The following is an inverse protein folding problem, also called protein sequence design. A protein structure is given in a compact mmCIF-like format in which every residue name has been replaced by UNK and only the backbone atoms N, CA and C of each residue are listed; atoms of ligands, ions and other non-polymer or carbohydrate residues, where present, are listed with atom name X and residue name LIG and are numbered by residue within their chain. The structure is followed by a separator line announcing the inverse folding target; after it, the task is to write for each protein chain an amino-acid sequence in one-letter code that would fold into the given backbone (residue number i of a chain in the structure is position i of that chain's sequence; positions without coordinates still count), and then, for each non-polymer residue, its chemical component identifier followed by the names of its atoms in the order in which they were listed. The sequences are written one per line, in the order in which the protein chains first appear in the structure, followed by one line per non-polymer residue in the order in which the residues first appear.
data_IF_695700921256
#
_entry.id   IF_695700921256
#
_cell.length_a   1.000
_cell.length_b   1.000
_cell.length_c   1.000
_cell.angle_alpha   90.00
_cell.angle_beta   90.00
_cell.angle_gamma   90.00
#
_symmetry.space_group_name_H-M   'P 1'
#
loop_
_entity.id
_entity.type
_entity.pdbx_description
1 polymer ?
#
# COMPACT_ATOMS: atom_id res chain seq x y z
N UNK A 1 -1.49 9.62 9.54
CA UNK A 1 0.14 9.84 10.45
C UNK A 1 0.02 11.17 10.02
N UNK A 2 1.29 11.71 11.03
CA UNK A 2 1.96 13.11 10.78
C UNK A 2 3.24 12.81 10.22
N UNK A 3 4.30 13.58 9.62
CA UNK A 3 5.20 13.58 9.25
C UNK A 3 6.04 14.79 10.03
N UNK A 4 6.66 14.86 10.85
CA UNK A 4 7.42 15.96 11.37
C UNK A 4 9.06 15.79 10.59
N UNK A 5 9.31 17.24 10.71
CA UNK A 5 11.03 17.77 10.19
C UNK A 5 11.73 16.69 10.84
N UNK A 6 13.25 16.40 10.36
CA UNK A 6 14.20 15.57 11.07
C UNK A 6 15.13 16.88 11.40
N UNK A 7 14.85 18.08 11.09
CA UNK A 7 15.75 19.48 11.08
C UNK A 7 16.86 19.10 9.74
N UNK A 8 16.63 18.93 8.57
CA UNK A 8 16.56 19.13 7.05
C UNK A 8 15.81 19.60 6.16
N UNK A 9 16.37 20.42 5.48
CA UNK A 9 15.71 20.14 4.05
C UNK A 9 16.73 19.43 3.06
N UNK A 10 16.55 19.63 1.55
CA UNK A 10 17.06 18.65 0.66
C UNK A 10 18.24 19.39 0.63
N UNK A 11 18.92 20.19 0.89
CA UNK A 11 20.31 20.38 0.81
C UNK A 11 20.72 21.17 2.06
N UNK A 12 20.60 21.49 3.19
CA UNK A 12 20.43 21.62 4.54
C UNK A 12 20.06 20.95 5.45
N UNK A 13 21.30 20.82 6.70
CA UNK A 13 21.06 20.43 7.78
C UNK A 13 21.52 20.70 8.88
N UNK A 14 20.37 20.92 9.90
CA UNK A 14 20.17 21.38 11.37
C UNK A 14 21.17 20.73 12.45
N UNK A 15 22.27 21.39 12.77
CA UNK A 15 23.11 20.32 13.78
C UNK A 15 22.37 19.92 15.29
N UNK A 16 22.53 18.50 15.67
CA UNK A 16 21.81 17.77 17.15
C UNK A 16 22.19 18.93 18.07
N UNK A 17 23.29 19.38 17.99
CA UNK A 17 23.82 20.42 19.28
C UNK A 17 22.16 21.48 19.44
N UNK A 18 21.90 22.50 18.11
CA UNK A 18 20.73 22.81 17.96
C UNK A 18 19.37 22.61 17.52
N UNK A 19 18.75 21.34 17.73
CA UNK A 19 17.85 20.95 17.48
C UNK A 19 16.59 21.20 18.41
N UNK A 20 16.77 21.48 19.52
CA UNK A 20 15.77 21.52 20.37
C UNK A 20 14.59 22.59 20.47
N UNK A 21 14.62 23.86 19.24
CA UNK A 21 13.68 24.40 19.08
C UNK A 21 12.27 23.56 18.07
N UNK A 22 13.08 22.81 16.99
CA UNK A 22 12.47 21.65 16.18
C UNK A 22 11.81 20.84 16.86
N UNK A 23 12.77 20.03 17.81
CA UNK A 23 11.98 19.10 18.58
C UNK A 23 10.80 19.46 19.00
N UNK A 24 10.62 20.71 19.88
CA UNK A 24 9.73 21.40 20.40
C UNK A 24 8.42 21.45 19.57
N UNK A 25 8.58 22.14 18.36
CA UNK A 25 7.55 22.40 17.29
C UNK A 25 7.14 20.83 16.98
N UNK A 26 7.77 20.23 16.36
CA UNK A 26 6.99 18.50 16.11
C UNK A 26 6.18 18.16 17.54
N UNK A 27 6.98 18.20 18.83
CA UNK A 27 5.71 18.02 19.69
C UNK A 27 4.86 18.84 20.23
N UNK A 28 4.52 19.98 19.97
CA UNK A 28 3.65 20.98 19.60
C UNK A 28 2.66 20.54 18.57
N UNK A 29 3.62 20.12 17.42
CA UNK A 29 2.16 19.64 16.60
C UNK A 29 1.43 18.09 16.52
N UNK A 30 2.03 17.89 17.59
CA UNK A 30 1.55 16.51 17.95
C UNK A 30 0.35 16.76 18.88
N UNK A 31 0.43 18.20 19.86
CA UNK A 31 -0.25 18.51 21.00
C UNK A 31 -1.64 19.01 20.62
N UNK A 32 -1.42 20.10 19.18
CA UNK A 32 -2.19 20.36 18.56
C UNK A 32 -3.35 19.27 17.61
N UNK A 33 -2.90 18.06 17.31
CA UNK A 33 -3.55 17.11 17.13
C UNK A 33 -4.17 16.35 18.20
N UNK A 34 -3.61 16.25 19.42
CA UNK A 34 -4.13 15.34 20.02
C UNK A 34 -4.58 15.54 21.38
N UNK A 35 -4.11 16.46 21.80
CA UNK A 35 -4.58 17.51 23.30
C UNK A 35 -5.74 17.76 23.26
N UNK A 36 -5.83 18.18 24.71
CA UNK A 36 -7.37 18.31 24.98
C UNK A 36 -7.47 19.78 24.54
N UNK A 37 -8.78 20.45 24.39
CA UNK A 37 -9.24 21.84 24.17
C UNK A 37 -8.62 22.93 25.26
N UNK A 38 -8.20 22.55 26.12
CA UNK A 38 -7.51 23.27 27.29
C UNK A 38 -5.97 23.19 27.00
N UNK A 39 -5.71 22.35 26.33
CA UNK A 39 -3.77 22.70 26.66
C UNK A 39 -3.33 23.37 25.66
N UNK A 40 -2.23 24.21 24.95
CA UNK A 40 -1.96 25.22 24.22
C UNK A 40 -2.37 25.42 22.43
N UNK A 41 -2.07 24.48 22.47
CA UNK A 41 -2.34 23.59 21.08
C UNK A 41 -3.10 23.05 20.65
N UNK A 42 -3.84 22.02 21.73
CA UNK A 42 -5.55 21.78 21.58
C UNK A 42 -6.41 22.75 21.50
N UNK A 43 -6.21 23.86 22.18
CA UNK A 43 -7.02 25.15 22.19
C UNK A 43 -7.42 25.67 20.86
N UNK A 44 -6.27 25.73 20.25
CA UNK A 44 -5.75 26.29 18.95
C UNK A 44 -6.77 25.64 18.01
N UNK A 45 -6.61 24.13 17.85
CA UNK A 45 -7.20 23.08 17.18
C UNK A 45 -8.80 23.37 17.33
N UNK A 46 -9.59 23.10 18.78
CA UNK A 46 -10.45 24.04 18.97
C UNK A 46 -11.21 25.47 19.08
N UNK A 47 -10.62 26.00 19.10
CA UNK A 47 -10.54 27.50 18.63
C UNK A 47 -11.15 27.68 16.93
N UNK A 48 -10.48 26.78 15.60
CA UNK A 48 -10.54 26.24 14.53
C UNK A 48 -11.40 25.54 14.25
N UNK A 49 -12.72 25.13 14.88
CA UNK A 49 -13.55 24.12 14.54
C UNK A 49 -13.86 23.31 15.21
N UNK A 50 -12.46 22.20 15.54
CA UNK A 50 -12.68 20.84 16.05
C UNK A 50 -11.79 20.55 17.25
N UNK A 51 -13.18 20.47 17.88
CA UNK A 51 -12.78 20.30 19.90
C UNK A 51 -12.06 19.39 19.83
N UNK A 52 -12.66 17.86 19.37
CA UNK A 52 -12.11 17.24 19.46
C UNK A 52 -10.97 16.64 19.25
N UNK A 53 -10.26 15.34 19.98
CA UNK A 53 -8.39 15.12 18.87
C UNK A 53 -8.59 14.21 18.14
N UNK A 54 -7.93 14.67 17.12
CA UNK A 54 -7.70 13.59 16.16
C UNK A 54 -7.05 12.33 16.56
N UNK A 55 -7.50 11.28 15.56
CA UNK A 55 -6.99 10.00 16.24
C UNK A 55 -5.34 9.78 15.00
N UNK A 56 -4.10 9.84 15.72
CA UNK A 56 -3.17 9.72 15.48
C UNK A 56 -2.09 8.77 16.31
N UNK A 57 -2.24 8.16 15.76
CA UNK A 57 -1.67 6.60 15.98
C UNK A 57 0.22 6.39 15.20
N UNK A 58 0.70 7.47 14.50
CA UNK A 58 1.82 7.53 13.90
C UNK A 58 2.57 8.61 13.48
N UNK A 59 3.70 8.62 13.89
CA UNK A 59 4.29 9.76 13.13
C UNK A 59 6.09 9.43 13.09
N UNK A 60 5.80 9.98 11.03
CA UNK A 60 7.52 9.93 10.53
C UNK A 60 8.29 10.95 11.16
N UNK A 61 9.68 10.48 11.32
CA UNK A 61 10.59 11.66 11.18
C UNK A 61 11.47 11.68 10.21
N UNK A 62 11.05 13.29 9.77
CA UNK A 62 12.40 12.89 8.02
C UNK A 62 11.31 12.29 6.98
N UNK A 63 11.74 12.39 5.84
CA UNK A 63 11.42 11.74 4.33
C UNK A 63 12.84 11.54 3.37
N UNK A 64 13.23 10.06 3.70
CA UNK A 64 14.65 10.25 2.93
C UNK A 64 15.71 10.70 3.60
N UNK A 65 15.95 11.20 5.10
CA UNK A 65 17.28 11.81 5.04
C UNK A 65 18.05 11.02 5.82
N UNK A 66 18.04 9.75 5.81
CA UNK A 66 18.73 9.20 6.51
C UNK A 66 20.43 8.88 6.47
N UNK A 67 20.41 9.45 4.89
CA UNK A 67 22.39 9.67 4.39
C UNK A 67 22.67 10.87 5.00
N UNK A 68 21.64 11.64 6.12
CA UNK A 68 22.23 13.04 5.83
C UNK A 68 23.02 13.03 7.32
N UNK A 69 23.99 13.74 7.77
CA UNK A 69 25.32 13.96 8.87
C UNK A 69 24.59 13.50 9.76
N UNK A 70 23.30 14.62 10.28
CA UNK A 70 22.68 14.55 11.48
C UNK A 70 21.38 14.16 12.16
N UNK A 71 21.04 13.38 10.82
CA UNK A 71 19.93 12.78 11.00
C UNK A 71 19.86 11.47 12.09
N UNK A 72 20.56 11.01 12.40
CA UNK A 72 20.34 9.78 13.40
C UNK A 72 20.68 10.36 15.05
N UNK A 73 20.95 11.05 15.22
CA UNK A 73 21.36 12.40 16.34
C UNK A 73 20.62 12.99 16.29
N UNK A 74 19.63 13.51 15.45
CA UNK A 74 18.59 14.42 15.10
C UNK A 74 17.40 13.23 16.01
N UNK A 75 16.97 12.03 15.16
CA UNK A 75 15.89 11.37 15.24
C UNK A 75 15.78 10.64 16.48
N UNK A 76 17.05 10.67 17.62
CA UNK A 76 16.62 10.32 18.50
C UNK A 76 16.40 11.28 19.72
N UNK A 77 16.62 12.61 19.14
CA UNK A 77 15.71 13.54 20.12
C UNK A 77 14.68 13.51 20.13
N UNK A 78 14.26 13.65 18.30
CA UNK A 78 12.69 13.74 18.26
C UNK A 78 11.78 11.94 19.07
N UNK A 79 12.58 10.84 18.31
CA UNK A 79 11.47 9.94 19.16
C UNK A 79 11.75 10.14 21.11
N UNK A 80 13.06 10.35 21.53
CA UNK A 80 13.14 10.67 23.01
C UNK A 80 11.84 11.62 23.52
N UNK A 81 11.74 12.56 22.58
CA UNK A 81 10.60 13.97 23.34
C UNK A 81 9.32 13.52 23.22
N UNK A 82 8.80 12.70 21.95
CA UNK A 82 7.58 12.12 21.55
C UNK A 82 7.30 11.09 22.59
N UNK A 83 7.94 9.74 22.79
CA UNK A 83 7.69 8.82 23.95
C UNK A 83 7.56 9.20 24.81
N UNK A 84 8.37 10.18 25.50
CA UNK A 84 8.13 11.10 26.64
C UNK A 84 6.58 11.16 27.04
N UNK A 85 6.51 12.24 25.95
CA UNK A 85 4.92 12.89 25.94
C UNK A 85 3.77 11.70 25.49
N UNK A 86 3.99 11.25 24.02
CA UNK A 86 3.04 10.02 23.35
C UNK A 86 3.33 8.74 23.87
N UNK A 87 3.68 7.84 24.37
CA UNK A 87 4.26 6.94 24.58
C UNK A 87 3.97 5.90 23.78
N UNK A 88 2.29 6.59 22.97
CA UNK A 88 1.72 5.05 22.42
C UNK A 88 1.94 5.52 21.08
N UNK A 89 2.15 6.33 20.48
CA UNK A 89 2.35 6.97 19.14
C UNK A 89 2.94 5.81 18.47
N UNK A 90 3.40 5.46 17.55
CA UNK A 90 4.40 4.39 17.13
C UNK A 90 4.88 5.40 16.13
N UNK A 91 6.31 5.82 15.85
CA UNK A 91 7.44 6.55 15.54
C UNK A 91 8.00 5.51 14.17
N UNK A 92 8.20 6.17 13.02
CA UNK A 92 8.85 5.56 11.91
C UNK A 92 10.03 6.75 11.67
N UNK A 93 10.67 5.72 11.33
CA UNK A 93 12.36 6.07 11.18
C UNK A 93 12.41 6.41 9.34
N UNK A 94 13.24 7.48 8.88
CA UNK A 94 13.13 7.41 6.97
C UNK A 94 14.92 6.52 7.01
N UNK A 95 15.47 5.93 7.80
CA UNK A 95 16.28 4.88 7.85
C UNK A 95 16.08 3.61 7.94
N UNK A 96 16.23 2.76 6.38
CA UNK A 96 16.74 1.11 6.58
C UNK A 96 16.49 0.49 7.89
N UNK A 97 15.49 -0.43 8.21
CA UNK A 97 16.15 -1.66 9.24
C UNK A 97 17.13 -1.83 10.03
N UNK A 98 18.11 -2.12 9.42
CA UNK A 98 19.64 -2.32 9.63
C UNK A 98 20.58 -1.33 10.54
N UNK A 99 19.99 0.01 10.62
CA UNK A 99 20.02 1.18 11.23
C UNK A 99 19.67 1.22 13.03
N UNK A 100 18.30 0.39 13.04
CA UNK A 100 17.27 0.33 14.07
C UNK A 100 18.46 -0.48 15.05
N UNK A 101 18.23 0.05 15.96
CA UNK A 101 19.31 -0.58 17.09
C UNK A 101 18.51 -0.22 18.61
N UNK A 102 18.63 -0.81 19.69
CA UNK A 102 18.52 -0.60 21.20
C UNK A 102 19.09 1.17 21.20
N UNK A 103 19.79 1.43 20.75
CA UNK A 103 20.46 3.26 20.86
C UNK A 103 20.01 3.86 19.97
N UNK A 104 19.48 3.68 18.67
CA UNK A 104 18.59 4.55 17.75
C UNK A 104 17.22 3.54 17.72
N UNK A 105 16.14 3.69 18.68
CA UNK A 105 15.11 2.58 18.40
C UNK A 105 13.89 3.30 17.67
N UNK A 106 13.12 2.39 16.68
CA UNK A 106 12.01 2.49 15.92
C UNK A 106 11.05 1.71 16.19
N UNK A 107 9.43 2.27 15.84
CA UNK A 107 8.59 1.64 16.08
C UNK A 107 8.35 0.26 14.84
N UNK A 108 8.64 1.67 13.45
CA UNK A 108 8.25 1.31 11.85
C UNK A 108 9.70 1.75 11.08
N UNK A 109 9.69 1.51 10.06
CA UNK A 109 10.91 2.14 9.58
C UNK A 109 10.29 2.05 7.65
N UNK A 110 10.70 3.29 7.21
CA UNK A 110 10.48 3.51 5.68
C UNK A 110 10.79 3.14 4.67
N UNK A 111 10.41 2.78 3.78
CA UNK A 111 11.06 2.15 2.12
C UNK A 111 10.19 2.94 1.35
N UNK A 112 10.94 3.31 0.49
CA UNK A 112 10.63 4.00 -0.80
C UNK A 112 11.11 2.80 -1.44
N UNK A 113 10.50 2.71 -3.26
CA UNK A 113 10.87 1.99 -4.03
C UNK A 113 10.10 2.48 -5.53
N UNK A 114 11.11 3.30 -6.15
CA UNK A 114 11.09 3.46 -7.43
C UNK A 114 12.02 2.70 -8.84
N UNK A 115 11.34 2.30 -9.61
CA UNK A 115 11.97 1.57 -10.51
C UNK A 115 10.99 0.97 -11.77
N UNK A 116 11.58 0.74 -12.87
CA UNK A 116 11.20 0.46 -14.68
C UNK A 116 9.78 -0.77 -13.77
N UNK A 117 9.29 -1.38 -15.01
CA UNK A 117 7.99 -2.43 -14.46
C UNK A 117 8.91 -3.49 -14.45
N UNK A 118 9.66 -4.49 -14.90
CA UNK A 118 10.29 -5.18 -14.86
C UNK A 118 11.18 -5.70 -13.60
N UNK A 119 11.65 -4.16 -13.02
CA UNK A 119 12.29 -4.51 -11.78
C UNK A 119 11.43 -4.46 -10.93
N UNK A 120 10.33 -3.65 -10.70
CA UNK A 120 9.44 -3.53 -9.73
C UNK A 120 8.77 -5.18 -9.52
N UNK A 121 8.17 -5.58 -10.92
CA UNK A 121 7.76 -7.03 -10.67
C UNK A 121 8.83 -8.22 -10.24
N UNK A 122 10.28 -7.95 -10.41
CA UNK A 122 11.03 -8.60 -9.78
C UNK A 122 10.91 -8.66 -8.03
N UNK A 123 10.54 -7.45 -7.74
CA UNK A 123 10.57 -7.30 -6.05
C UNK A 123 9.26 -7.78 -5.76
N UNK A 124 8.64 -8.24 -6.12
CA UNK A 124 7.44 -9.68 -5.19
C UNK A 124 8.04 -9.84 -4.26
N UNK A 125 9.47 -10.68 -4.27
CA UNK A 125 9.92 -11.29 -3.30
C UNK A 125 11.21 -10.28 -2.22
N UNK A 126 10.32 -9.11 -2.61
CA UNK A 126 11.25 -8.18 -1.47
C UNK A 126 11.75 -8.37 -0.17
N UNK A 127 10.64 -8.79 0.67
CA UNK A 127 10.60 -9.06 2.11
C UNK A 127 10.32 -10.74 2.55
N UNK A 128 10.40 -11.64 1.34
CA UNK A 128 10.68 -13.06 1.52
C UNK A 128 11.63 -13.48 2.42
N UNK A 129 12.82 -12.31 2.87
CA UNK A 129 14.08 -13.29 3.91
C UNK A 129 14.22 -12.13 4.64
N UNK A 130 13.00 -10.96 4.91
CA UNK A 130 13.18 -10.37 6.13
C UNK A 130 13.15 -10.76 7.36
N UNK A 131 13.96 -10.52 8.40
CA UNK A 131 13.80 -10.88 9.65
C UNK A 131 12.09 -10.88 10.29
N UNK A 132 11.49 -12.19 10.83
CA UNK A 132 10.13 -11.54 11.60
C UNK A 132 10.30 -11.22 13.23
N UNK A 133 11.57 -11.05 13.69
CA UNK A 133 11.67 -10.16 14.69
C UNK A 133 12.33 -8.78 14.28
N UNK A 134 11.69 -7.91 15.45
CA UNK A 134 11.93 -6.26 15.79
C UNK A 134 11.05 -5.35 14.70
N UNK A 135 11.13 -4.35 14.00
CA UNK A 135 9.77 -3.44 13.86
C UNK A 135 9.88 -3.95 12.14
N UNK A 136 8.71 -3.47 12.03
CA UNK A 136 7.97 -4.16 10.68
C UNK A 136 8.38 -2.12 9.65
N UNK A 137 8.09 -2.89 8.11
CA UNK A 137 8.54 -1.74 7.37
C UNK A 137 6.88 -1.16 6.95
N UNK A 138 7.04 0.24 6.53
CA UNK A 138 5.71 0.91 5.85
C UNK A 138 6.78 1.03 4.85
N UNK A 139 5.90 0.60 3.59
CA UNK A 139 6.37 1.38 2.55
C UNK A 139 5.25 2.52 1.99
N UNK A 140 6.21 3.35 2.36
CA UNK A 140 5.04 4.83 2.04
C UNK A 140 5.24 5.76 0.75
N UNK A 141 5.77 4.89 -0.01
CA UNK A 141 6.06 5.56 -1.24
C UNK A 141 6.89 4.07 -2.20
N UNK A 142 5.73 3.62 -3.21
CA UNK A 142 6.22 2.61 -4.33
C UNK A 142 5.39 3.27 -5.58
N UNK A 143 6.22 3.29 -6.74
CA UNK A 143 5.82 3.89 -8.29
C UNK A 143 6.41 3.00 -8.61
N UNK A 144 6.47 2.60 -10.06
CA UNK A 144 6.43 2.26 -11.49
C UNK A 144 7.11 3.46 -12.41
N UNK A 145 8.36 3.94 -12.46
CA UNK A 145 9.22 5.29 -12.94
C UNK A 145 10.01 5.06 -13.99
N UNK A 146 10.24 3.78 -14.33
CA UNK A 146 11.25 3.61 -15.57
C UNK A 146 10.52 4.02 -17.18
N UNK A 147 10.83 3.83 -18.35
CA UNK A 147 10.30 4.49 -19.27
C UNK A 147 9.06 3.84 -20.07
N UNK A 148 8.85 2.58 -19.34
CA UNK A 148 7.50 2.09 -19.46
C UNK A 148 6.06 2.82 -19.08
N UNK A 149 6.49 3.77 -17.97
CA UNK A 149 5.72 4.04 -16.72
C UNK A 149 4.89 5.08 -17.95
N UNK A 150 5.30 5.50 -18.70
CA UNK A 150 4.60 6.89 -19.20
C UNK A 150 3.88 7.90 -18.44
N UNK A 151 2.34 7.88 -18.78
CA UNK A 151 1.71 8.57 -17.46
C UNK A 151 0.93 7.50 -16.88
N UNK A 152 1.29 6.20 -17.19
CA UNK A 152 0.39 5.32 -16.17
C UNK A 152 -0.28 4.23 -17.07
N UNK A 153 1.08 3.17 -17.30
CA UNK A 153 0.23 2.41 -18.37
C UNK A 153 0.01 1.53 -17.70
N UNK A 154 -0.83 0.49 -18.00
CA UNK A 154 -1.43 -1.06 -17.83
C UNK A 154 -0.01 -1.93 -17.26
N UNK A 155 1.00 -2.06 -17.89
CA UNK A 155 2.39 -2.90 -17.60
C UNK A 155 2.94 -2.40 -16.17
N UNK A 156 2.67 -1.01 -16.05
CA UNK A 156 2.97 -0.49 -14.80
C UNK A 156 2.56 -0.63 -13.74
N UNK A 157 1.18 -0.47 -13.91
CA UNK A 157 0.13 -0.92 -12.65
C UNK A 157 0.44 -2.77 -12.41
N UNK A 158 0.10 -3.52 -13.58
CA UNK A 158 0.39 -5.05 -13.30
C UNK A 158 1.98 -5.44 -12.41
N UNK A 159 3.54 -4.71 -12.89
CA UNK A 159 4.31 -4.68 -11.93
C UNK A 159 3.70 -4.14 -10.60
N UNK A 160 3.33 -3.29 -10.85
CA UNK A 160 2.86 -2.77 -8.71
C UNK A 160 1.67 -4.17 -8.44
N UNK A 161 1.31 -4.47 -8.80
CA UNK A 161 0.05 -5.16 -8.42
C UNK A 161 0.90 -6.76 -7.87
N UNK A 162 2.08 -7.14 -8.69
CA UNK A 162 3.02 -7.88 -8.29
C UNK A 162 3.66 -7.91 -7.15
N UNK A 163 4.00 -6.42 -7.02
CA UNK A 163 4.60 -6.10 -6.50
C UNK A 163 3.59 -5.73 -4.75
N UNK A 164 3.01 -5.43 -4.94
CA UNK A 164 1.66 -5.17 -3.97
C UNK A 164 1.45 -6.97 -3.66
N UNK A 165 1.07 -8.09 -3.89
CA UNK A 165 1.06 -9.45 -4.12
C UNK A 165 2.18 -10.15 -2.68
N UNK A 166 3.66 -9.50 -3.23
CA UNK A 166 4.78 -9.93 -2.25
C UNK A 166 4.58 -8.60 -0.78
N UNK A 167 3.97 -7.63 -1.18
CA UNK A 167 3.53 -7.30 0.33
C UNK A 167 2.04 -7.74 0.92
N UNK A 168 1.60 -8.45 0.40
CA UNK A 168 0.52 -9.06 0.95
C UNK A 168 1.00 -10.58 1.62
N UNK A 169 1.88 -11.32 1.05
CA UNK A 169 2.31 -12.89 1.68
C UNK A 169 3.41 -11.91 2.82
N UNK A 170 3.97 -10.86 2.57
CA UNK A 170 4.68 -10.40 3.44
C UNK A 170 3.90 -9.28 4.99
N UNK A 171 3.10 -9.78 4.96
CA UNK A 171 2.01 -8.77 5.98
C UNK A 171 2.43 -8.33 7.23
N UNK A 172 3.31 -9.85 8.02
CA UNK A 172 3.71 -10.22 8.77
C UNK A 172 4.96 -9.46 9.46
N UNK A 173 5.41 -8.50 8.22
CA UNK A 173 6.64 -8.24 8.30
C UNK A 173 6.89 -6.39 7.76
N UNK A 174 5.61 -5.82 7.27
CA UNK A 174 5.08 -5.27 6.06
C UNK A 174 3.63 -4.50 6.87
N UNK A 175 3.43 -3.23 7.42
CA UNK A 175 2.39 -2.99 7.79
C UNK A 175 1.56 -2.03 7.09
N UNK A 176 2.03 -1.51 6.95
CA UNK A 176 1.40 -0.36 5.31
C UNK A 176 1.95 -0.04 3.97
N UNK A 177 1.31 -0.06 3.13
CA UNK A 177 1.58 0.58 1.84
C UNK A 177 1.14 1.79 1.09
N UNK A 178 1.90 2.72 0.53
CA UNK A 178 1.02 3.53 -0.21
C UNK A 178 1.83 3.85 -1.53
N UNK A 179 0.82 3.93 -2.84
CA UNK A 179 1.47 4.63 -4.06
C UNK A 179 1.82 6.10 -4.24
N UNK A 180 2.82 6.29 -4.89
CA UNK A 180 3.17 7.79 -5.12
C UNK A 180 3.69 8.02 -6.23
N UNK A 181 3.06 9.02 -7.02
CA UNK A 181 2.32 10.50 -6.41
C UNK A 181 1.05 9.99 -6.72
N UNK A 182 -0.25 10.36 -5.50
CA UNK A 182 -1.53 10.04 -5.72
C UNK A 182 -2.40 11.31 -6.84
N UNK A 183 -2.14 12.44 -6.49
CA UNK A 183 -2.77 13.46 -7.69
C UNK A 183 -1.46 14.26 -8.64
N UNK A 184 -2.33 14.41 -9.46
CA UNK A 184 -0.99 15.37 -10.72
C UNK A 184 -2.40 16.57 -11.33
N UNK A 185 -1.96 17.51 -11.20
CA UNK A 185 -2.90 18.56 -12.02
C UNK A 185 -2.10 18.22 -13.49
N UNK A 186 -2.87 18.29 -14.92
CA UNK A 186 -2.08 17.95 -15.76
C UNK A 186 -1.12 19.01 -16.55
N UNK A 187 -1.97 20.31 -15.95
CA UNK A 187 -1.47 21.52 -16.31
C UNK A 187 -0.23 22.06 -15.94
N UNK A 188 0.12 21.07 -14.70
CA UNK A 188 1.93 21.54 -13.76
C UNK A 188 2.12 20.17 -13.74
N UNK A 189 2.28 19.39 -14.58
CA UNK A 189 2.74 18.46 -14.56
C UNK A 189 4.60 18.01 -14.26
N UNK A 190 5.16 17.48 -12.98
CA UNK A 190 6.45 17.88 -12.85
C UNK A 190 7.09 16.39 -12.47
N UNK A 191 6.07 15.04 -11.82
CA UNK A 191 6.42 14.09 -11.95
C UNK A 191 5.51 12.97 -12.81
N UNK A 192 5.76 11.97 -13.07
CA UNK A 192 4.97 10.98 -13.89
C UNK A 192 5.36 9.06 -13.43
N UNK A 193 4.78 8.68 -13.03
CA UNK A 193 2.95 8.53 -13.39
C UNK A 193 2.36 9.22 -12.45
N UNK A 194 1.05 9.52 -11.48
CA UNK A 194 0.47 9.73 -10.82
C UNK A 194 -1.09 8.98 -11.20
N UNK A 195 -1.33 8.68 -9.47
CA UNK A 195 -2.59 7.31 -9.95
C UNK A 195 -4.02 7.92 -10.12
N UNK A 196 -3.84 9.66 -9.88
CA UNK A 196 -5.31 10.50 -10.39
C UNK A 196 -4.61 11.73 -10.71
N UNK A 197 -4.82 11.69 -12.27
CA UNK A 197 -4.75 12.91 -13.04
C UNK A 197 -6.41 14.04 -13.24
N UNK A 198 -5.96 15.28 -12.92
CA UNK A 198 -7.16 16.22 -13.08
C UNK A 198 -6.65 17.38 -13.78
N UNK A 199 -7.64 18.00 -13.95
CA UNK A 199 -7.46 19.39 -14.43
C UNK A 199 -8.71 20.58 -13.53
N UNK A 200 -9.08 21.85 -14.05
CA UNK A 200 -9.72 22.71 -13.27
C UNK A 200 -11.71 21.99 -13.21
N UNK A 201 -11.96 21.23 -14.16
CA UNK A 201 -13.56 20.41 -14.15
C UNK A 201 -14.01 19.09 -14.18
N UNK A 202 -12.54 18.06 -14.72
CA UNK A 202 -12.60 17.15 -14.88
C UNK A 202 -11.20 16.20 -14.53
N UNK A 203 -11.48 14.71 -14.15
CA UNK A 203 -10.15 14.05 -13.78
C UNK A 203 -10.64 12.70 -14.43
N UNK A 204 -9.43 11.98 -14.35
CA UNK A 204 -9.76 10.48 -14.81
C UNK A 204 -8.57 9.75 -13.36
N UNK A 205 -8.66 8.39 -13.40
CA UNK A 205 -7.82 7.34 -12.73
C UNK A 205 -6.71 6.67 -13.81
N UNK A 206 -5.39 6.81 -13.78
CA UNK A 206 -4.35 6.33 -14.30
C UNK A 206 -5.30 4.54 -14.16
N UNK A 207 -4.44 3.20 -14.52
CA UNK A 207 -4.40 1.71 -14.74
C UNK A 207 -3.74 1.64 -13.09
N UNK A 208 -2.92 2.33 -12.39
CA UNK A 208 -2.17 1.60 -11.05
C UNK A 208 -3.84 2.23 -10.16
N UNK A 209 -4.29 3.55 -10.46
CA UNK A 209 -5.47 3.69 -9.46
C UNK A 209 -6.51 2.66 -9.48
N UNK A 210 -6.89 2.34 -10.56
CA UNK A 210 -7.63 1.30 -10.53
C UNK A 210 -7.61 -0.46 -10.27
N UNK A 211 -5.94 -0.53 -10.23
CA UNK A 211 -5.47 -1.53 -9.89
C UNK A 211 -5.53 -1.81 -7.99
N UNK A 212 -4.82 -0.35 -7.67
CA UNK A 212 -5.73 -0.35 -6.09
C UNK A 212 -7.34 -0.93 -5.46
N UNK A 213 -8.12 -0.47 -6.20
CA UNK A 213 -9.66 -1.58 -6.68
C UNK A 213 -9.40 -2.82 -5.86
N UNK A 214 -8.19 -3.81 -6.17
CA UNK A 214 -8.28 -4.92 -6.00
C UNK A 214 -7.53 -5.20 -4.84
N UNK A 215 -6.84 -4.53 -4.20
CA UNK A 215 -5.91 -4.42 -2.51
C UNK A 215 -6.50 -3.23 -1.88
N UNK A 216 -7.75 -2.73 -1.78
CA UNK A 216 -8.38 -2.07 -1.02
C UNK A 216 -9.19 -2.61 0.20
N UNK A 217 -9.35 -4.13 -0.12
CA UNK A 217 -10.08 -4.87 0.77
C UNK A 217 -8.96 -6.16 1.57
N UNK A 218 -7.66 -5.33 1.44
CA UNK A 218 -6.63 -6.60 1.64
C UNK A 218 -6.29 -5.88 3.62
N UNK A 219 -6.43 -4.88 3.58
CA UNK A 219 -6.55 -4.01 4.74
C UNK A 219 -7.43 -4.97 6.10
N UNK A 220 -6.92 -5.42 7.50
CA UNK A 220 -7.66 -6.41 7.51
C UNK A 220 -8.20 -7.55 7.27
N UNK A 221 -7.58 -8.30 6.08
CA UNK A 221 -7.98 -9.07 5.81
C UNK A 221 -7.24 -9.95 6.24
N UNK A 222 -7.45 -11.44 6.45
CA UNK A 222 -6.61 -12.66 6.38
C UNK A 222 -5.82 -12.99 5.43
N UNK A 223 -4.22 -13.25 5.07
CA UNK A 223 -4.12 -13.71 4.49
C UNK A 223 -3.92 -15.10 4.83
N UNK A 224 -3.64 -15.64 3.21
CA UNK A 224 -4.34 -17.33 2.84
C UNK A 224 -2.61 -17.78 2.27
N UNK A 225 -2.00 -19.22 2.50
CA UNK A 225 -0.93 -19.45 1.75
C UNK A 225 -0.87 -19.89 0.68
N UNK A 226 -0.37 -19.62 -0.55
CA UNK A 226 -0.84 -19.43 -1.58
C UNK A 226 0.03 -20.02 -2.42
N UNK A 227 -0.08 -21.06 -3.53
CA UNK A 227 1.31 -21.25 -4.29
C UNK A 227 0.79 -21.82 -5.59
N UNK A 228 1.96 -21.31 -6.49
CA UNK A 228 1.66 -20.95 -7.76
C UNK A 228 2.71 -21.92 -8.62
N UNK A 229 2.14 -22.71 -9.30
CA UNK A 229 2.58 -23.59 -10.08
C UNK A 229 2.33 -23.44 -11.42
N UNK A 230 3.17 -22.88 -12.12
CA UNK A 230 3.25 -22.97 -13.95
C UNK A 230 4.91 -23.07 -14.39
N UNK A 231 4.93 -23.79 -15.21
CA UNK A 231 6.13 -24.43 -15.73
C UNK A 231 6.63 -23.45 -16.77
N UNK A 232 7.58 -23.17 -16.95
CA UNK A 232 8.21 -22.23 -17.62
C UNK A 232 7.87 -21.06 -18.52
N UNK A 233 6.62 -20.32 -16.77
CA UNK A 233 6.45 -19.00 -17.03
C UNK A 233 6.86 -18.38 -15.60
N UNK A 234 7.72 -17.74 -15.04
CA UNK A 234 8.43 -16.98 -14.35
C UNK A 234 7.04 -15.50 -14.39
N UNK A 235 6.29 -15.21 -15.15
CA UNK A 235 5.46 -13.81 -15.20
C UNK A 235 4.51 -13.61 -14.69
N UNK A 236 3.83 -14.59 -13.73
CA UNK A 236 2.51 -14.88 -12.92
C UNK A 236 3.21 -15.11 -11.74
N UNK A 237 1.83 -14.21 -10.93
CA UNK A 237 2.33 -14.11 -9.34
C UNK A 237 0.74 -14.29 -8.76
N UNK A 238 0.41 -14.98 -7.49
CA UNK A 238 -0.76 -14.86 -7.08
C UNK A 238 -0.61 -14.42 -5.20
N UNK A 239 -1.67 -14.02 -5.00
CA UNK A 239 -2.43 -14.60 -3.44
C UNK A 239 -3.67 -14.37 -3.16
N UNK A 240 -4.39 -14.68 -1.97
CA UNK A 240 -5.35 -14.96 -1.86
C UNK A 240 -5.56 -14.58 -0.20
N UNK A 241 -7.13 -14.28 0.28
CA UNK A 241 -6.99 -13.25 1.25
C UNK A 241 -8.33 -13.63 1.58
N UNK A 242 -9.04 -13.56 2.85
CA UNK A 242 -10.27 -13.96 3.36
C UNK A 242 -10.67 -12.55 3.94
N UNK A 243 -11.13 -11.73 3.39
CA UNK A 243 -11.86 -10.24 3.86
C UNK A 243 -13.60 -10.53 4.15
N UNK A 244 -13.85 -9.95 5.12
CA UNK A 244 -15.57 -9.67 5.57
C UNK A 244 -16.32 -8.46 4.40
N UNK A 245 -16.98 -7.98 3.22
CA UNK A 245 -18.17 -7.23 3.29
C UNK A 245 -18.36 -6.06 4.06
N UNK A 246 -17.95 -5.05 3.93
CA UNK A 246 -18.88 -3.88 5.14
C UNK A 246 -20.36 -3.76 4.88
N UNK A 247 -20.32 -4.08 3.40
CA UNK A 247 -21.81 -3.30 3.25
C UNK A 247 -22.89 -4.62 3.56
N UNK A 248 -22.90 -6.06 3.44
CA UNK A 248 -23.40 -7.08 3.72
C UNK A 248 -23.10 -8.07 4.24
N UNK A 249 -22.31 -7.87 5.03
CA UNK A 249 -21.25 -9.12 6.01
C UNK A 249 -20.76 -10.24 5.47
N UNK A 250 -21.38 -9.92 3.90
CA UNK A 250 -20.72 -11.32 3.15
C UNK A 250 -18.92 -11.62 3.69
N UNK A 251 -18.68 -12.90 3.96
CA UNK A 251 -17.13 -13.28 3.83
C UNK A 251 -16.73 -13.48 2.31
N UNK A 252 -16.09 -13.10 1.95
CA UNK A 252 -15.40 -13.88 0.88
C UNK A 252 -13.97 -14.24 0.69
N UNK A 253 -13.54 -15.60 -0.07
CA UNK A 253 -12.16 -15.90 -0.94
C UNK A 253 -11.82 -14.82 -1.59
N UNK A 254 -11.04 -13.47 -1.69
CA UNK A 254 -10.31 -13.16 -2.69
C UNK A 254 -8.53 -13.45 -3.30
N UNK A 255 -9.02 -14.21 -4.59
CA UNK A 255 -7.90 -14.68 -5.32
C UNK A 255 -7.67 -13.82 -6.06
N UNK A 256 -6.00 -13.01 -6.30
CA UNK A 256 -5.82 -12.11 -7.28
C UNK A 256 -4.42 -12.79 -8.07
N UNK A 257 -4.69 -12.45 -9.15
CA UNK A 257 -3.73 -13.51 -9.98
C UNK A 257 -3.04 -12.43 -10.91
N UNK A 258 -1.56 -11.97 -10.65
CA UNK A 258 -1.22 -11.18 -11.95
C UNK A 258 -0.62 -11.87 -13.16
N UNK A 259 -0.73 -11.89 -14.40
CA UNK A 259 -0.23 -12.12 -15.65
C UNK A 259 0.26 -10.82 -16.31
N UNK A 260 1.72 -10.68 -15.99
CA UNK A 260 2.49 -9.74 -15.75
C UNK A 260 3.26 -10.23 -17.56
N UNK A 261 2.80 -11.34 -18.14
CA UNK A 261 3.84 -11.87 -19.54
C UNK A 261 2.40 -11.49 -20.50
N UNK A 262 3.05 -11.80 -21.79
CA UNK A 262 2.30 -12.13 -23.46
C UNK A 262 1.58 -13.16 -23.66
N UNK A 263 1.25 -13.76 -22.90
CA UNK A 263 0.47 -15.07 -22.81
C UNK A 263 -1.11 -15.48 -22.04
N UNK A 264 -1.69 -15.86 -22.71
CA UNK A 264 -3.16 -16.14 -22.14
C UNK A 264 -2.81 -17.49 -21.25
N UNK A 265 -3.09 -17.81 -19.97
CA UNK A 265 -3.09 -18.74 -19.45
C UNK A 265 -4.08 -19.25 -18.79
N UNK A 266 -4.39 -20.52 -18.93
CA UNK A 266 -5.25 -21.48 -18.04
C UNK A 266 -4.66 -22.33 -16.95
N UNK A 267 -5.08 -21.69 -15.64
CA UNK A 267 -5.56 -21.94 -14.56
C UNK A 267 -6.04 -23.07 -13.96
N UNK A 268 -5.75 -23.88 -13.08
CA UNK A 268 -7.42 -24.57 -12.40
C UNK A 268 -6.46 -23.81 -10.86
N UNK A 269 -7.42 -23.64 -10.14
CA UNK A 269 -7.56 -23.07 -8.85
C UNK A 269 -7.90 -24.19 -8.30
N UNK A 270 -7.33 -24.58 -6.82
CA UNK A 270 -7.64 -25.74 -5.97
C UNK A 270 -7.42 -24.77 -4.56
N UNK A 271 -8.86 -25.08 -3.78
CA UNK A 271 -8.86 -24.21 -2.75
C UNK A 271 -9.00 -25.21 -1.21
N UNK A 272 -8.24 -25.75 -0.28
CA UNK A 272 -7.93 -26.77 0.45
C UNK A 272 -8.22 -25.88 2.16
N UNK A 273 -8.19 -26.83 3.02
CA UNK A 273 -7.94 -26.02 4.21
C UNK A 273 -9.45 -24.72 4.49
N UNK A 274 -9.91 -24.60 3.45
CA UNK A 274 -11.03 -23.75 4.04
C UNK A 274 -12.20 -24.60 4.89
N UNK A 275 -12.33 -23.94 6.30
CA UNK A 275 -13.40 -24.31 7.31
C UNK A 275 -14.86 -24.19 6.70
N UNK A 276 -15.08 -22.94 5.68
CA UNK A 276 -16.31 -22.89 5.15
C UNK A 276 -16.45 -23.56 3.54
N UNK A 277 -17.40 -23.65 3.19
CA UNK A 277 -17.32 -23.87 1.50
C UNK A 277 -17.54 -22.69 0.97
N UNK A 278 -17.41 -23.01 -0.68
CA UNK A 278 -17.57 -21.92 -1.97
C UNK A 278 -19.15 -22.15 -2.08
N UNK A 279 -19.66 -20.95 -2.35
CA UNK A 279 -20.99 -21.24 -2.88
C UNK A 279 -20.70 -20.81 -4.36
N UNK A 280 -21.65 -21.70 -5.37
CA UNK A 280 -21.91 -21.92 -6.38
C UNK A 280 -22.66 -20.79 -7.37
N UNK A 281 -23.07 -19.37 -6.50
CA UNK A 281 -23.35 -18.53 -6.90
C UNK A 281 -23.14 -17.29 -5.88
N UNK A 282 -23.10 -16.14 -6.59
CA UNK A 282 -22.63 -14.78 -6.28
C UNK A 282 -21.22 -14.60 -6.09
N UNK A 283 -20.12 -15.48 -6.27
CA UNK A 283 -19.16 -15.25 -7.00
C UNK A 283 -18.93 -14.44 -8.23
N UNK A 284 -17.95 -13.43 -7.74
CA UNK A 284 -17.49 -12.77 -9.08
C UNK A 284 -15.82 -13.02 -9.50
N UNK A 285 -16.03 -12.31 -10.48
CA UNK A 285 -14.79 -12.04 -11.21
C UNK A 285 -14.29 -10.83 -12.10
N UNK A 286 -13.39 -10.09 -11.36
CA UNK A 286 -12.77 -8.84 -12.26
C UNK A 286 -11.62 -8.97 -12.64
N UNK A 287 -11.51 -8.40 -14.22
CA UNK A 287 -10.33 -8.02 -14.76
C UNK A 287 -9.87 -6.94 -15.05
N UNK A 288 -8.46 -6.44 -14.69
CA UNK A 288 -7.76 -4.91 -15.35
C UNK A 288 -7.30 -5.43 -16.04
N UNK A 289 -7.00 -4.85 -17.70
CA UNK A 289 -6.40 -5.16 -19.08
C UNK A 289 -6.69 -4.40 -20.03
N UNK A 290 -5.83 -4.55 -21.45
CA UNK A 290 -6.06 -4.03 -21.92
C UNK A 290 -6.08 -4.58 -23.36
N UNK A 291 -5.82 -3.92 -24.87
CA UNK A 291 -5.35 -4.51 -26.13
C UNK A 291 -4.06 -4.45 -25.83
N UNK A 292 -3.14 -3.61 -25.88
CA UNK A 292 -1.87 -3.11 -25.41
C UNK A 292 -1.39 -3.15 -23.55
N UNK A 293 -0.05 -3.33 -23.55
CA UNK A 293 0.69 -3.62 -22.35
C UNK A 293 0.47 -2.12 -22.18
N UNK A 294 1.46 -1.31 -23.27
CA UNK A 294 1.95 0.23 -23.01
C UNK A 294 0.28 1.11 -23.16
N UNK A 295 -0.76 0.53 -23.06
CA UNK A 295 -2.56 1.43 -22.41
C UNK A 295 -2.37 2.47 -21.80
N UNK A 296 -2.95 3.43 -22.16
CA UNK A 296 -3.02 4.54 -20.42
C UNK A 296 -4.37 5.39 -20.79
N UNK A 297 -4.98 5.63 -19.93
CA UNK A 297 -6.24 6.56 -19.45
C UNK A 297 -5.76 7.90 -20.19
N UNK A 298 -6.51 8.61 -20.32
CA UNK A 298 -6.28 10.30 -20.65
C UNK A 298 -8.00 10.88 -21.09
N UNK A 299 -8.39 11.91 -20.88
CA UNK A 299 -9.39 12.59 -20.59
C UNK A 299 -10.47 12.76 -21.68
N UNK A 300 -9.90 11.85 -22.67
CA UNK A 300 -10.74 11.56 -23.98
C UNK A 300 -11.27 9.73 -23.90
N UNK A 301 -10.15 9.67 -23.39
CA UNK A 301 -10.62 7.48 -22.74
C UNK A 301 -10.29 7.92 -21.21
N UNK A 302 -11.16 8.10 -20.28
CA UNK A 302 -10.61 7.75 -18.99
C UNK A 302 -10.84 6.19 -18.05
N UNK A 303 -11.44 5.74 -19.32
CA UNK A 303 -11.79 4.57 -18.66
C UNK A 303 -11.30 3.53 -19.83
N UNK A 304 -10.18 4.00 -20.98
CA UNK A 304 -9.54 2.75 -21.65
C UNK A 304 -9.07 1.34 -20.88
N UNK A 305 -8.51 1.57 -19.64
CA UNK A 305 -7.68 0.57 -18.83
C UNK A 305 -8.52 0.89 -17.34
N UNK A 306 -9.56 -0.45 -17.40
CA UNK A 306 -10.45 0.27 -16.00
C UNK A 306 -10.98 -1.17 -15.80
N UNK A 307 -11.67 -2.06 -14.50
CA UNK A 307 -11.64 -3.27 -13.96
C UNK A 307 -13.18 -3.41 -14.72
N UNK A 308 -13.15 -4.61 -15.14
CA UNK A 308 -14.63 -4.89 -15.69
C UNK A 308 -14.89 -6.70 -14.77
N UNK A 309 -15.98 -6.42 -14.30
CA UNK A 309 -16.43 -7.49 -13.35
C UNK A 309 -17.48 -8.34 -14.21
N UNK A 310 -17.74 -9.52 -13.46
CA UNK A 310 -18.83 -10.51 -14.39
C UNK A 310 -19.08 -11.91 -13.32
N UNK A 311 -19.89 -11.95 -13.33
CA UNK A 311 -20.03 -13.56 -12.02
C UNK A 311 -19.48 -15.03 -13.00
N UNK A 312 -19.06 -15.37 -11.90
CA UNK A 312 -18.42 -16.80 -11.79
C UNK A 312 -19.98 -17.57 -11.41
N UNK A 313 -20.30 -18.39 -12.58
CA UNK A 313 -20.58 -19.15 -12.77
C UNK A 313 -20.28 -20.73 -11.78
N UNK A 314 -20.96 -21.62 -11.45
CA UNK A 314 -20.46 -22.52 -10.79
C UNK A 314 -19.26 -22.53 -10.03
N UNK A 315 -19.38 -21.72 -9.16
CA UNK A 315 -17.42 -21.35 -8.21
C UNK A 315 -17.62 -22.43 -7.16
N UNK A 316 -16.32 -23.05 -6.72
CA UNK A 316 -16.05 -24.42 -6.22
C UNK A 316 -14.56 -24.23 -5.54
N UNK A 317 -14.31 -24.93 -4.64
CA UNK A 317 -12.83 -25.25 -4.16
C UNK A 317 -12.21 -25.91 -5.42
N UNK A 318 -12.17 -26.53 -6.21
CA UNK A 318 -11.50 -26.49 -7.86
C UNK A 318 -11.97 -26.22 -9.20
N UNK A 319 -11.52 -25.34 -9.98
CA UNK A 319 -12.20 -24.79 -10.68
C UNK A 319 -11.20 -24.12 -11.99
N UNK A 320 -11.42 -24.52 -13.22
CA UNK A 320 -10.50 -24.40 -14.16
C UNK A 320 -11.06 -22.48 -14.23
N UNK A 321 -9.84 -21.92 -14.74
CA UNK A 321 -9.87 -20.27 -15.15
C UNK A 321 -9.13 -20.17 -16.29
N UNK A 322 -9.22 -19.22 -17.23
CA UNK A 322 -8.52 -18.45 -18.08
C UNK A 322 -8.15 -17.02 -17.23
N UNK A 323 -6.79 -16.31 -17.29
CA UNK A 323 -6.29 -15.31 -17.42
C UNK A 323 -5.53 -14.92 -18.86
N UNK A 324 -5.80 -13.57 -18.73
CA UNK A 324 -6.10 -12.72 -20.14
C UNK A 324 -3.93 -12.42 -19.76
N UNK A 325 -3.30 -12.43 -20.94
CA UNK A 325 -1.88 -11.63 -21.21
C UNK A 325 -2.10 -10.04 -20.40
N UNK A 326 -1.44 -9.58 -20.11
CA UNK A 326 -0.78 -8.81 -19.24
C UNK A 326 -2.66 -8.25 -18.36
N UNK A 327 -2.30 -9.16 -17.41
CA UNK A 327 -3.91 -8.86 -17.15
C UNK A 327 -3.83 -8.91 -15.31
N UNK A 328 -4.82 -8.38 -14.08
CA UNK A 328 -4.92 -8.55 -13.00
C UNK A 328 -6.09 -8.72 -13.16
N UNK A 329 -6.73 -10.21 -12.40
CA UNK A 329 -7.52 -10.85 -11.97
C UNK A 329 -7.89 -11.13 -10.62
N UNK A 330 -9.24 -10.86 -10.39
CA UNK A 330 -9.58 -11.22 -8.92
C UNK A 330 -10.96 -12.01 -9.38
N UNK A 331 -10.88 -13.32 -8.46
CA UNK A 331 -11.80 -14.03 -8.38
C UNK A 331 -12.43 -13.74 -6.41
N UNK A 332 -13.34 -13.46 -6.41
CA UNK A 332 -14.16 -12.66 -5.46
C UNK A 332 -15.18 -13.85 -5.03
N UNK A 333 -14.78 -15.33 -4.24
CA UNK A 333 -15.75 -16.04 -4.28
C UNK A 333 -16.38 -16.14 -2.88
N UNK A 334 -17.62 -16.20 -2.92
CA UNK A 334 -18.45 -16.11 -1.95
C UNK A 334 -18.31 -17.20 -0.91
N UNK A 335 -17.84 -17.34 0.08
CA UNK A 335 -18.35 -18.14 1.61
C UNK A 335 -19.53 -18.86 1.98
N UNK A 336 -19.79 -19.96 2.25
CA UNK A 336 -20.99 -20.70 3.05
C UNK A 336 -20.76 -19.67 4.22
N UNK A 337 -21.70 -19.46 4.94
CA UNK A 337 -22.05 -19.17 6.81
C UNK A 337 -20.83 -20.20 7.36
N UNK A 338 -19.85 -19.71 7.98
CA UNK A 338 -19.46 -20.35 9.28
C UNK A 338 -20.41 -21.38 9.53
N UNK A 339 -19.71 -22.33 10.09
CA UNK A 339 -20.75 -23.55 10.76
C UNK A 339 -20.71 -23.53 12.51
N UNK A 340 -19.95 -22.66 12.52
CA UNK A 340 -19.72 -22.47 14.12
C UNK A 340 -20.90 -21.08 14.74
N UNK A 341 -21.33 -20.28 13.92
CA UNK A 341 -21.98 -19.09 14.13
C UNK A 341 -23.26 -19.61 14.45
N UNK A 342 -23.79 -20.49 15.20
CA UNK A 342 -24.84 -21.36 15.83
C UNK A 342 -24.82 -21.64 17.33
N UNK A 343 -24.24 -20.60 18.01
CA UNK A 343 -24.31 -20.65 19.60
C UNK A 343 -25.01 -19.36 20.34
#
# INVERSE_FOLDING_TARGET
MLVGTAGASINEEVPTAIIASLVKDVVDGIEFARGGANTTWGSVRAAMGHPQPFKLDYVSIGNQECWMLYYRGNYQKFYSAIKAAYPDINIISSCDKSTISASNPADLYDVHVYASSANMFSRTSMFDNTPRSGPKAIVSEYAVTGNDAGKGTLVAALAEAAFLVGLEKNSDVVEMASCAPLFVNDNDRRWSPDAIVFNSWQHYGCPNYWMLHFFKDSSGATFHPTAMQVSNYDQMVASAITWQSPKDKSTYLKIKVVNFGSKAMDLNITVTGLESGIKSSGSKKTVLTSAAALDENSFEQPEKVAPVSSPVADAKQQMGVSVSPYSLTSFDLLLEPSKHSII
#
